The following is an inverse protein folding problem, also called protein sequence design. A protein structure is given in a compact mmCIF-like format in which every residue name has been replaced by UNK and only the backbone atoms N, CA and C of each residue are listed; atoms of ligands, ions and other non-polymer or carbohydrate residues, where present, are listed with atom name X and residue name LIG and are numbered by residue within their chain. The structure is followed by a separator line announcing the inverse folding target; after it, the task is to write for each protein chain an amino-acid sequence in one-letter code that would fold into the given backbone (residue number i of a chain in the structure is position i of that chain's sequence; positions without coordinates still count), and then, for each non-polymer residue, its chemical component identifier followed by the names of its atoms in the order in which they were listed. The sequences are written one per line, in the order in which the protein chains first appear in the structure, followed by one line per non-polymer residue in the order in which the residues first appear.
data_IF_644742583269
#
_entry.id   IF_644742583269
#
_cell.length_a   1.000
_cell.length_b   1.000
_cell.length_c   1.000
_cell.angle_alpha   90.00
_cell.angle_beta   90.00
_cell.angle_gamma   90.00
#
_symmetry.space_group_name_H-M   'P 1'
#
loop_
_entity.id
_entity.type
_entity.pdbx_description
1 polymer ?
#
# COMPACT_ATOMS: atom_id res chain seq x y z
N UNK A 1 -16.70 -5.12 33.77
CA UNK A 1 -17.25 -4.28 33.03
C UNK A 1 -17.06 -5.62 31.92
N UNK A 2 -17.67 -6.48 31.49
CA UNK A 2 -17.67 -7.50 30.36
C UNK A 2 -17.78 -6.02 29.24
N UNK A 3 -16.76 -5.52 28.17
CA UNK A 3 -16.97 -5.18 27.35
C UNK A 3 -17.84 -6.55 26.17
N UNK A 4 -19.24 -5.73 25.57
CA UNK A 4 -19.71 -6.89 24.48
C UNK A 4 -19.03 -6.51 23.47
N UNK A 5 -18.17 -6.69 22.96
CA UNK A 5 -17.75 -6.71 21.38
C UNK A 5 -18.01 -7.86 20.94
N UNK A 6 -19.41 -7.97 20.58
CA UNK A 6 -20.08 -9.15 19.69
C UNK A 6 -19.10 -9.80 19.37
N UNK A 7 -19.23 -10.81 18.95
CA UNK A 7 -18.10 -11.74 17.44
C UNK A 7 -18.05 -10.62 16.46
N UNK A 8 -17.04 -10.10 16.01
CA UNK A 8 -17.05 -9.83 14.81
C UNK A 8 -16.85 -10.84 13.09
N UNK A 9 -17.81 -10.42 12.49
CA UNK A 9 -17.75 -10.91 10.96
C UNK A 9 -16.05 -10.80 10.58
N UNK A 10 -15.58 -10.06 10.57
CA UNK A 10 -14.02 -10.12 10.51
C UNK A 10 -12.81 -9.22 11.29
N UNK A 11 -12.08 -10.33 12.03
CA UNK A 11 -11.14 -9.81 13.04
C UNK A 11 -9.55 -9.42 12.33
N UNK A 12 -9.10 -8.54 11.97
CA UNK A 12 -7.58 -8.05 11.65
C UNK A 12 -6.79 -8.19 13.25
N UNK A 13 -5.64 -8.93 13.03
CA UNK A 13 -4.90 -8.79 13.72
C UNK A 13 -3.61 -7.73 13.32
N UNK A 14 -3.25 -6.75 13.80
CA UNK A 14 -2.09 -6.19 13.29
C UNK A 14 -2.20 -4.66 12.87
N UNK A 15 -2.21 -3.42 13.60
CA UNK A 15 -2.33 -2.08 13.16
C UNK A 15 -1.24 -1.50 12.16
N UNK A 16 -0.89 -2.14 11.00
CA UNK A 16 0.62 -1.58 10.50
C UNK A 16 -0.81 -1.50 9.26
N UNK A 17 0.51 -0.89 8.14
CA UNK A 17 -0.24 -0.18 6.44
C UNK A 17 -1.29 -1.82 6.30
N UNK A 18 -0.82 -2.85 6.18
CA UNK A 18 -1.66 -4.08 5.61
C UNK A 18 -3.35 -4.00 6.58
N UNK A 19 -2.81 -4.44 7.75
CA UNK A 19 -3.77 -4.50 8.48
C UNK A 19 -4.92 -3.26 8.64
N UNK A 20 -4.26 -1.97 8.43
CA UNK A 20 -5.28 -0.82 8.08
C UNK A 20 -5.96 -0.76 6.93
N UNK A 21 -4.87 -0.95 5.86
CA UNK A 21 -5.74 -1.18 4.55
C UNK A 21 -6.97 -2.71 4.59
N UNK A 22 -6.48 -3.24 4.99
CA UNK A 22 -7.18 -4.36 4.94
C UNK A 22 -8.77 -3.87 5.58
N UNK A 23 -8.35 -3.57 7.02
CA UNK A 23 -9.67 -3.27 7.73
C UNK A 23 -10.64 -1.95 6.64
N UNK A 24 -10.34 -0.92 6.00
CA UNK A 24 -10.57 -0.31 5.81
C UNK A 24 -11.54 -0.42 4.23
N UNK A 25 -10.46 -1.31 3.20
CA UNK A 25 -11.32 -2.23 2.24
C UNK A 25 -12.47 -2.85 2.52
N UNK A 26 -12.39 -3.76 3.62
CA UNK A 26 -13.68 -4.58 4.33
C UNK A 26 -14.36 -3.47 4.63
N UNK A 27 -14.64 -2.30 5.68
CA UNK A 27 -15.63 -1.53 6.12
C UNK A 27 -16.65 -1.23 4.62
N UNK A 28 -15.50 -0.58 3.63
CA UNK A 28 -16.68 -0.33 2.23
C UNK A 28 -16.84 -1.29 1.93
N UNK A 29 -16.97 -2.50 1.49
CA UNK A 29 -17.36 -3.28 0.67
C UNK A 29 -18.58 -4.48 0.89
N UNK A 30 -18.45 -4.26 2.49
CA UNK A 30 -19.11 -5.38 3.47
C UNK A 30 -20.24 -4.61 3.99
N UNK A 31 -21.25 -5.53 4.49
CA UNK A 31 -22.16 -4.41 6.06
C UNK A 31 -21.82 -5.23 7.28
N UNK A 32 -20.85 -6.02 6.81
CA UNK A 32 -20.51 -7.09 7.99
C UNK A 32 -19.26 -6.03 9.50
N UNK A 33 -19.32 -6.64 10.35
CA UNK A 33 -18.56 -5.80 11.68
C UNK A 33 -16.99 -6.08 10.87
N UNK A 34 -16.21 -5.29 10.79
CA UNK A 34 -14.90 -5.17 11.38
C UNK A 34 -13.83 -5.25 11.73
N UNK A 35 -13.39 -5.55 13.18
CA UNK A 35 -13.05 -5.00 14.10
C UNK A 35 -11.31 -5.44 13.74
N UNK A 36 -10.55 -4.48 14.40
CA UNK A 36 -9.08 -4.25 14.30
C UNK A 36 -8.12 -4.07 15.39
N UNK A 37 -7.55 -5.21 16.19
CA UNK A 37 -6.55 -5.56 17.15
C UNK A 37 -5.24 -4.79 17.02
N UNK A 38 -4.82 -3.89 17.95
CA UNK A 38 -3.19 -3.53 17.90
C UNK A 38 -2.99 -3.21 19.26
N UNK A 39 -1.65 -4.26 19.63
CA UNK A 39 -1.15 -3.78 21.06
C UNK A 39 -0.77 -2.81 21.62
N UNK A 40 -0.63 -2.07 20.43
CA UNK A 40 -0.20 -0.32 20.44
C UNK A 40 -0.35 1.12 20.09
N UNK A 41 0.15 2.07 19.23
CA UNK A 41 -0.69 2.35 18.91
C UNK A 41 -0.99 1.95 17.09
N UNK A 42 -1.31 2.68 16.68
CA UNK A 42 -1.61 2.42 14.90
C UNK A 42 -0.62 2.70 14.16
N UNK A 43 -0.19 1.90 12.85
CA UNK A 43 1.20 2.20 12.35
C UNK A 43 2.82 2.52 13.08
N UNK A 44 3.34 2.23 14.33
CA UNK A 44 4.23 2.47 15.42
C UNK A 44 5.74 0.92 14.92
N UNK A 45 4.77 0.06 14.29
CA UNK A 45 5.52 -0.88 14.34
C UNK A 45 7.29 -0.28 12.64
N UNK A 46 6.52 -1.58 11.89
CA UNK A 46 7.49 -1.57 10.29
C UNK A 46 7.32 -0.11 9.47
N UNK A 47 6.29 -0.08 9.39
CA UNK A 47 5.06 1.17 8.27
C UNK A 47 6.00 2.63 8.83
N UNK A 48 6.03 3.06 10.17
CA UNK A 48 7.19 4.15 9.84
C UNK A 48 8.77 4.45 10.07
N UNK A 49 8.66 2.81 9.65
CA UNK A 49 10.47 2.57 9.10
C UNK A 49 10.73 2.59 8.12
N UNK A 50 9.68 2.16 7.20
CA UNK A 50 10.01 2.27 6.01
C UNK A 50 10.65 3.08 5.46
N UNK A 51 10.99 2.93 3.94
CA UNK A 51 11.86 4.66 3.12
C UNK A 51 11.13 5.39 2.26
N UNK A 52 9.34 5.01 2.38
CA UNK A 52 7.90 5.69 1.77
C UNK A 52 8.53 6.37 0.67
N UNK A 53 9.00 4.76 0.06
CA UNK A 53 9.45 5.12 -0.89
C UNK A 53 8.49 4.06 -2.02
N UNK A 54 7.22 4.25 -2.94
CA UNK A 54 6.95 3.91 -3.65
C UNK A 54 6.62 3.64 -5.12
N UNK A 55 7.34 2.59 -5.78
CA UNK A 55 8.03 3.03 -7.08
C UNK A 55 7.10 1.76 -8.32
N UNK A 56 6.47 2.11 -9.50
CA UNK A 56 6.20 1.45 -10.68
C UNK A 56 7.54 0.72 -11.72
N UNK A 57 8.52 1.21 -11.63
CA UNK A 57 9.98 0.69 -11.90
C UNK A 57 9.80 -0.83 -11.46
N UNK A 58 9.52 -2.02 -12.11
CA UNK A 58 9.23 -2.95 -12.17
C UNK A 58 10.64 -4.30 -12.66
N UNK A 59 11.57 -5.08 -12.38
CA UNK A 59 12.37 -5.58 -13.01
C UNK A 59 11.74 -6.87 -13.11
N UNK A 60 10.40 -7.36 -12.55
CA UNK A 60 9.50 -8.43 -13.18
C UNK A 60 8.32 -8.33 -13.35
N UNK A 61 7.94 -8.95 -14.66
CA UNK A 61 6.89 -9.37 -15.19
C UNK A 61 5.74 -9.49 -13.95
N UNK A 62 4.85 -9.09 -14.21
CA UNK A 62 3.34 -9.47 -13.93
C UNK A 62 3.57 -8.33 -12.32
N UNK A 63 4.11 -8.05 -12.07
CA UNK A 63 4.11 -7.24 -10.68
C UNK A 63 3.49 -5.88 -11.09
N UNK A 64 3.47 -4.87 -12.15
CA UNK A 64 2.80 -3.74 -12.45
C UNK A 64 1.38 -3.34 -12.26
N UNK A 65 0.88 -4.55 -12.53
CA UNK A 65 -0.62 -4.35 -12.11
C UNK A 65 -0.62 -3.73 -10.82
N UNK A 66 -0.40 -4.23 -10.03
CA UNK A 66 -0.54 -4.32 -8.52
C UNK A 66 -0.22 -2.73 -7.90
N UNK A 67 1.42 -2.58 -8.56
CA UNK A 67 2.17 -0.97 -8.45
C UNK A 67 1.20 0.02 -8.61
N UNK A 68 0.70 -0.46 -10.13
CA UNK A 68 0.08 1.20 -10.53
C UNK A 68 -1.58 1.07 -9.30
N UNK A 69 -2.21 -0.05 -9.11
CA UNK A 69 -3.18 0.05 -8.44
C UNK A 69 -2.98 0.73 -6.97
N UNK A 70 -1.88 0.31 -6.39
CA UNK A 70 -1.85 1.45 -5.22
C UNK A 70 -1.45 2.44 -5.48
N UNK A 71 -0.70 2.92 -6.72
CA UNK A 71 -0.23 4.25 -6.69
C UNK A 71 -1.84 5.16 -7.10
N UNK A 72 -2.76 4.84 -7.46
CA UNK A 72 -4.16 5.73 -7.84
C UNK A 72 -4.88 5.39 -6.51
N UNK A 73 -4.75 4.19 -5.93
CA UNK A 73 -5.47 4.24 -4.65
C UNK A 73 -4.75 5.38 -3.55
N UNK A 74 -3.50 5.38 -3.38
CA UNK A 74 -2.95 6.61 -3.01
C UNK A 74 -3.69 7.89 -3.38
N UNK A 75 -3.50 8.31 -4.68
CA UNK A 75 -3.96 9.09 -4.73
C UNK A 75 -5.38 9.89 -4.94
N UNK A 76 -6.51 8.68 -5.07
CA UNK A 76 -7.60 8.54 -4.89
C UNK A 76 -7.87 8.46 -2.85
N UNK A 77 -7.16 8.05 -2.23
CA UNK A 77 -7.07 8.61 -0.42
C UNK A 77 -7.06 10.07 -0.13
N UNK A 78 -6.27 10.52 -0.44
CA UNK A 78 -6.39 12.08 -0.31
C UNK A 78 -7.33 12.90 -0.07
N UNK A 79 -8.07 12.82 -1.70
CA UNK A 79 -9.13 13.11 -2.05
C UNK A 79 -10.42 12.96 -1.29
N UNK A 80 -10.68 11.29 -0.36
CA UNK A 80 -11.49 10.91 0.20
C UNK A 80 -11.57 11.61 1.77
N UNK A 81 -10.15 11.26 2.09
CA UNK A 81 -9.87 12.10 3.34
C UNK A 81 -9.73 13.32 3.43
N UNK A 82 -10.08 13.95 2.78
CA UNK A 82 -9.78 15.39 2.82
C UNK A 82 -8.29 16.05 3.78
N UNK A 83 -7.59 15.19 3.26
CA UNK A 83 -6.35 15.19 4.33
C UNK A 83 -5.19 15.74 2.54
N UNK A 84 -3.80 16.54 3.02
CA UNK A 84 -3.20 16.94 1.99
C UNK A 84 -2.15 15.33 2.61
N UNK A 85 -2.09 14.32 1.75
CA UNK A 85 -0.59 13.39 2.13
C UNK A 85 0.26 13.73 0.88
N UNK A 86 1.14 13.93 1.87
CA UNK A 86 2.99 14.30 1.52
C UNK A 86 2.92 13.02 0.54
N UNK A 87 2.19 13.27 -0.98
CA UNK A 87 2.78 12.45 -1.74
C UNK A 87 3.02 13.02 -2.98
N UNK A 88 4.37 12.62 -3.46
CA UNK A 88 5.30 13.37 -4.37
C UNK A 88 5.43 12.37 -5.82
N UNK A 89 4.61 12.73 -6.54
CA UNK A 89 5.17 11.73 -7.98
C UNK A 89 6.13 12.55 -8.57
N UNK A 90 7.53 12.56 -8.23
CA UNK A 90 8.77 12.40 -8.62
C UNK A 90 9.53 12.11 -10.13
N UNK A 91 8.54 10.71 -10.35
CA UNK A 91 9.08 9.86 -11.15
C UNK A 91 10.10 8.82 -10.78
N UNK A 92 10.96 8.43 -11.66
CA UNK A 92 12.15 7.49 -11.08
C UNK A 92 13.23 7.00 -12.75
N UNK A 93 14.48 7.30 -12.57
CA UNK A 93 15.43 6.84 -13.23
C UNK A 93 16.07 5.76 -13.00
N UNK A 94 16.17 4.94 -13.93
CA UNK A 94 16.97 3.73 -14.13
C UNK A 94 18.12 3.88 -15.48
N UNK A 95 19.50 3.97 -14.95
CA UNK A 95 20.55 4.14 -15.44
C UNK A 95 21.15 2.94 -16.19
N UNK A 96 21.52 2.48 -17.17
CA UNK A 96 22.48 1.06 -17.19
C UNK A 96 23.92 1.70 -17.72
N UNK A 97 25.01 1.13 -16.88
CA UNK A 97 26.32 1.32 -17.22
C UNK A 97 27.36 0.24 -18.37
N UNK A 98 26.40 -0.76 -18.25
CA UNK A 98 26.69 -1.67 -19.33
C UNK A 98 25.89 -2.01 -20.67
N UNK A 99 26.75 -2.88 -21.40
CA UNK A 99 25.83 -2.85 -22.52
C UNK A 99 24.63 -4.13 -22.28
N UNK A 100 25.19 -5.23 -21.16
CA UNK A 100 24.48 -6.45 -20.46
C UNK A 100 22.76 -5.89 -19.72
N UNK A 101 23.54 -4.61 -19.04
CA UNK A 101 22.59 -3.84 -18.18
C UNK A 101 21.66 -3.02 -19.43
N UNK A 102 21.79 -2.59 -20.67
CA UNK A 102 21.07 -1.94 -21.29
C UNK A 102 20.52 -3.04 -22.35
N UNK A 103 20.52 -3.81 -22.81
CA UNK A 103 19.93 -5.01 -23.14
C UNK A 103 18.68 -5.30 -22.20
N UNK A 104 19.32 -5.54 -21.14
CA UNK A 104 18.16 -6.04 -19.26
C UNK A 104 17.22 -4.47 -19.53
N UNK A 105 17.48 -3.43 -19.49
CA UNK A 105 16.86 -2.29 -19.67
C UNK A 105 15.10 -2.36 -20.55
N UNK A 106 15.80 -2.87 -22.07
CA UNK A 106 15.04 -2.96 -22.93
C UNK A 106 14.27 -3.91 -22.56
N UNK A 107 14.06 -4.94 -22.16
CA UNK A 107 13.09 -6.16 -21.64
C UNK A 107 12.72 -5.77 -20.60
N UNK A 108 12.48 -4.59 -20.16
CA UNK A 108 11.61 -4.49 -19.06
C UNK A 108 10.31 -3.19 -19.72
N UNK A 109 9.11 -4.08 -19.02
CA UNK A 109 8.16 -3.54 -19.33
C UNK A 109 7.76 -2.27 -18.13
N UNK A 110 8.21 -0.88 -18.89
CA UNK A 110 8.05 0.01 -18.00
C UNK A 110 6.73 0.31 -18.44
N UNK A 111 6.03 0.35 -16.99
CA UNK A 111 4.34 1.17 -17.21
C UNK A 111 4.43 2.35 -17.47
N UNK A 112 3.33 2.86 -18.39
CA UNK A 112 3.26 4.01 -18.76
C UNK A 112 2.10 4.45 -17.87
#
# INVERSE_FOLDING_TARGET
MKSSLGNPDFLIIGGGIFGCSIAWNLARRTSGSVLLLERRELATATTPRAAGLIRNLNLKKGQTPLKTLTIEAISLLGEELEETLQWHQVGGLLVAESETNIMHLETLEIGR
#
